data_IF_272884069076
#
_entry.id   IF_272884069076
#
_cell.length_a   1.000
_cell.length_b   1.000
_cell.length_c   1.000
_cell.angle_alpha   90.00
_cell.angle_beta   90.00
_cell.angle_gamma   90.00
#
_symmetry.space_group_name_H-M   'P 1'
#
loop_
_entity.id
_entity.type
_entity.pdbx_description
1 polymer ?
#
# COMPACT_ATOMS: atom_id res chain seq x y z
N UNK A 1 -9.58 -5.82 18.00
CA UNK A 1 -10.65 -4.50 18.04
C UNK A 1 -11.94 -4.72 17.82
N UNK A 2 -13.19 -3.95 18.52
CA UNK A 2 -14.33 -3.79 17.68
C UNK A 2 -14.26 -2.28 16.82
N UNK A 3 -14.41 -3.06 15.96
CA UNK A 3 -14.51 -1.77 14.71
C UNK A 3 -16.16 -1.62 14.33
N UNK A 4 -16.25 -0.46 14.49
CA UNK A 4 -17.52 0.53 14.28
C UNK A 4 -18.20 0.24 13.34
N UNK A 5 -17.32 0.16 11.92
CA UNK A 5 -17.65 -0.01 10.91
C UNK A 5 -16.86 -0.93 10.40
N UNK A 6 -17.99 -1.82 9.04
CA UNK A 6 -17.48 -2.68 8.29
C UNK A 6 -17.47 -2.18 6.91
N UNK A 7 -16.12 -2.39 5.86
CA UNK A 7 -16.64 -2.00 4.68
C UNK A 7 -16.43 -3.20 3.86
N UNK A 8 -16.90 -3.97 3.01
CA UNK A 8 -16.93 -5.09 2.05
C UNK A 8 -17.30 -4.83 0.68
N UNK A 9 -17.10 -5.71 -0.47
CA UNK A 9 -18.02 -5.91 -1.25
C UNK A 9 -19.18 -6.69 -0.52
N UNK A 10 -20.64 -6.32 -1.36
CA UNK A 10 -21.74 -7.23 -1.48
C UNK A 10 -21.92 -8.58 -1.68
N UNK A 11 -22.62 -9.52 -0.23
CA UNK A 11 -22.67 -10.66 -1.22
C UNK A 11 -24.12 -10.82 -1.97
N UNK A 12 -24.41 -12.39 -2.00
CA UNK A 12 -25.28 -12.16 -2.87
C UNK A 12 -26.39 -12.35 -1.91
N UNK A 13 -27.12 -11.86 -0.75
CA UNK A 13 -27.86 -12.56 0.79
C UNK A 13 -28.31 -10.61 0.49
N UNK A 14 -27.06 -9.86 0.49
CA UNK A 14 -26.69 -8.20 0.44
C UNK A 14 -27.23 -7.60 -0.48
N UNK A 15 -27.38 -8.26 -1.80
CA UNK A 15 -27.64 -8.01 -2.81
C UNK A 15 -29.24 -7.54 -2.77
N UNK A 16 -29.70 -8.66 -2.17
CA UNK A 16 -31.29 -8.84 -2.46
C UNK A 16 -32.00 -7.72 -1.73
N UNK A 17 -31.09 -7.32 -0.43
CA UNK A 17 -31.73 -6.48 0.62
C UNK A 17 -31.34 -5.36 0.14
N UNK A 18 -30.12 -4.86 -0.81
CA UNK A 18 -29.99 -3.47 -1.33
C UNK A 18 -30.85 -3.43 -2.37
N UNK A 19 -32.00 -4.53 -2.77
CA UNK A 19 -33.22 -4.24 -3.75
C UNK A 19 -34.38 -3.72 -3.23
N UNK A 20 -34.68 -4.20 -1.89
CA UNK A 20 -35.57 -3.33 -1.19
C UNK A 20 -35.24 -2.19 -0.55
N UNK A 21 -33.69 -2.10 0.14
CA UNK A 21 -33.62 -0.48 -0.09
C UNK A 21 -33.39 0.41 -0.89
N UNK A 22 -33.27 0.11 -1.83
CA UNK A 22 -33.33 0.81 -3.46
C UNK A 22 -34.65 1.10 -3.09
N UNK A 23 -35.77 0.16 -3.50
CA UNK A 23 -37.32 0.18 -3.34
C UNK A 23 -37.73 1.36 -2.24
N UNK A 24 -37.13 0.87 -1.26
CA UNK A 24 -37.65 2.22 -0.17
C UNK A 24 -37.48 3.85 -0.14
N UNK A 25 -36.09 3.88 -0.62
CA UNK A 25 -35.57 5.02 -0.92
C UNK A 25 -35.59 5.85 -1.87
N UNK A 26 -35.87 5.09 -3.39
CA UNK A 26 -35.84 5.93 -4.83
C UNK A 26 -37.04 5.56 -5.22
N UNK A 27 -38.30 5.05 -4.93
CA UNK A 27 -39.46 4.75 -4.98
C UNK A 27 -40.62 5.51 -3.91
N UNK A 28 -40.58 4.83 -2.73
CA UNK A 28 -41.01 5.55 -1.52
C UNK A 28 -41.06 7.46 -1.13
N UNK A 29 -39.44 7.19 -1.03
CA UNK A 29 -38.93 8.25 -0.44
C UNK A 29 -38.99 9.47 -1.55
N UNK A 30 -37.92 9.56 -2.30
CA UNK A 30 -37.77 9.90 -3.48
C UNK A 30 -38.79 9.95 -4.40
N UNK A 31 -39.75 9.16 -4.70
CA UNK A 31 -40.24 9.43 -5.28
C UNK A 31 -39.97 9.40 -7.23
N UNK A 32 -38.81 8.47 -7.20
CA UNK A 32 -38.29 8.33 -8.73
C UNK A 32 -38.74 7.22 -9.61
N UNK A 33 -39.31 6.28 -9.10
CA UNK A 33 -39.46 5.10 -9.59
C UNK A 33 -41.23 5.07 -8.88
N UNK A 34 -41.80 4.02 -9.54
CA UNK A 34 -43.42 3.43 -9.25
C UNK A 34 -42.52 2.41 -8.32
N UNK A 35 -43.91 2.69 -7.02
CA UNK A 35 -43.63 1.61 -6.28
C UNK A 35 -44.25 0.04 -6.56
N UNK A 36 -43.80 -0.96 -6.37
CA UNK A 36 -44.27 -2.23 -7.06
C UNK A 36 -44.06 -3.11 -5.67
N UNK A 37 -45.81 -4.18 -6.11
CA UNK A 37 -45.63 -5.16 -4.54
C UNK A 37 -44.52 -6.27 -4.15
N UNK A 38 -43.79 -6.26 -5.06
CA UNK A 38 -42.36 -7.15 -4.64
C UNK A 38 -41.65 -6.34 -3.25
N UNK A 39 -41.95 -5.07 -3.43
CA UNK A 39 -41.10 -3.90 -2.77
C UNK A 39 -39.48 -4.19 -3.28
N UNK A 40 -39.56 -4.29 -4.32
CA UNK A 40 -37.79 -4.21 -5.33
C UNK A 40 -37.54 -3.16 -6.21
N UNK A 41 -36.68 -2.86 -5.99
CA UNK A 41 -35.94 -1.77 -7.42
C UNK A 41 -34.47 -2.54 -7.41
N UNK A 42 -34.75 -3.38 -8.93
CA UNK A 42 -33.62 -3.26 -9.47
C UNK A 42 -33.11 -2.93 -11.03
N UNK A 43 -31.97 -2.97 -11.57
CA UNK A 43 -31.98 -2.62 -13.27
C UNK A 43 -30.94 -3.29 -13.89
N UNK A 44 -31.02 -3.20 -15.26
CA UNK A 44 -30.13 -4.01 -15.82
C UNK A 44 -28.55 -4.12 -15.78
N UNK A 45 -28.13 -3.12 -14.62
CA UNK A 45 -26.34 -2.87 -14.64
C UNK A 45 -26.60 -3.79 -13.33
N UNK A 46 -27.06 -4.10 -12.64
CA UNK A 46 -26.75 -5.28 -11.35
C UNK A 46 -26.04 -6.52 -12.00
N UNK A 47 -27.11 -6.88 -13.25
CA UNK A 47 -26.04 -7.67 -13.77
C UNK A 47 -24.01 -7.84 -13.55
N UNK A 48 -23.50 -7.05 -13.36
CA UNK A 48 -22.23 -6.44 -13.51
C UNK A 48 -21.89 -5.30 -12.67
N UNK A 49 -22.61 -4.38 -11.79
CA UNK A 49 -22.59 -3.70 -11.45
C UNK A 49 -21.27 -4.27 -9.78
N UNK A 50 -20.75 -3.67 -8.94
CA UNK A 50 -19.98 -4.03 -8.16
C UNK A 50 -20.55 -2.62 -6.49
N UNK A 51 -21.04 -3.46 -5.98
CA UNK A 51 -21.73 -2.92 -4.51
C UNK A 51 -20.59 -3.24 -3.83
N UNK A 52 -20.00 -1.57 -3.42
CA UNK A 52 -19.58 -1.58 -2.23
C UNK A 52 -20.45 -1.32 -0.95
N UNK A 53 -20.38 -1.84 -0.15
CA UNK A 53 -21.09 -1.95 1.33
C UNK A 53 -21.19 -1.64 2.88
N UNK A 54 -21.34 -0.73 3.59
CA UNK A 54 -20.48 -0.30 4.95
C UNK A 54 -22.27 -1.61 5.91
N UNK A 55 -21.24 -1.94 6.83
CA UNK A 55 -22.67 -2.15 8.12
C UNK A 55 -21.70 -1.43 8.94
N UNK A 56 -22.85 -0.95 10.18
CA UNK A 56 -22.50 -0.26 10.90
C UNK A 56 -22.80 -1.38 12.36
N UNK A 57 -21.87 -1.95 13.65
CA UNK A 57 -22.36 -2.43 14.94
C UNK A 57 -23.40 -4.31 13.85
N UNK A 58 -22.38 -4.05 12.77
CA UNK A 58 -23.35 -5.74 12.57
C UNK A 58 -24.79 -5.48 11.57
N UNK A 59 -25.11 -4.14 11.66
CA UNK A 59 -26.23 -3.96 10.46
C UNK A 59 -25.92 -3.08 9.18
N UNK A 60 -26.30 -3.07 8.15
CA UNK A 60 -25.92 -2.49 6.53
C UNK A 60 -26.54 -1.16 7.21
N UNK A 61 -25.74 -0.25 6.26
CA UNK A 61 -25.84 1.25 6.95
C UNK A 61 -25.81 1.83 5.38
N UNK A 62 -25.63 1.58 4.28
CA UNK A 62 -25.37 2.01 3.19
C UNK A 62 -24.76 0.92 2.07
N UNK A 63 -24.59 1.48 0.88
CA UNK A 63 -23.87 1.47 0.01
C UNK A 63 -23.94 2.22 -1.25
N UNK A 64 -22.39 1.60 -1.95
CA UNK A 64 -22.49 2.85 -3.36
C UNK A 64 -22.19 1.89 -4.09
N UNK A 65 -22.78 2.02 -5.64
CA UNK A 65 -22.70 0.69 -6.75
C UNK A 65 -21.41 1.14 -7.64
N UNK A 66 -20.89 0.54 -8.59
CA UNK A 66 -19.56 1.07 -9.46
C UNK A 66 -20.03 -0.06 -10.83
N UNK A 67 -20.25 0.64 -11.62
CA UNK A 67 -20.23 0.06 -12.97
C UNK A 67 -18.96 0.10 -13.60
N UNK A 68 -18.13 -1.34 -13.85
CA UNK A 68 -17.09 -1.15 -14.81
C UNK A 68 -16.80 -0.96 -16.03
N UNK A 69 -15.44 -0.18 -16.80
CA UNK A 69 -15.10 0.05 -18.30
C UNK A 69 -15.66 -1.09 -18.90
N UNK A 70 -15.49 -1.38 -20.50
CA UNK A 70 -15.33 -2.49 -21.04
C UNK A 70 -16.67 -2.49 -21.72
N UNK A 71 -16.80 -1.70 -22.49
CA UNK A 71 -18.40 -1.71 -23.54
C UNK A 71 -19.61 -2.12 -22.73
N UNK A 72 -19.43 -2.07 -21.23
CA UNK A 72 -21.43 -1.77 -20.60
C UNK A 72 -21.95 -0.50 -20.82
N UNK A 73 -23.13 -0.87 -20.51
CA UNK A 73 -23.80 0.57 -20.86
C UNK A 73 -24.04 1.02 -19.30
N UNK A 74 -23.41 2.19 -19.28
CA UNK A 74 -23.30 3.48 -18.08
C UNK A 74 -25.11 3.86 -17.89
N UNK A 75 -25.32 3.87 -16.81
CA UNK A 75 -26.27 4.96 -16.19
C UNK A 75 -26.45 5.99 -16.54
N UNK A 76 -25.80 6.77 -17.16
CA UNK A 76 -25.69 7.98 -17.58
C UNK A 76 -26.33 8.14 -19.03
N UNK A 77 -26.21 6.81 -20.07
CA UNK A 77 -26.85 6.83 -21.27
C UNK A 77 -28.22 6.41 -21.24
N UNK A 78 -28.94 6.42 -20.47
CA UNK A 78 -30.31 7.02 -20.21
C UNK A 78 -30.71 8.17 -20.50
N UNK A 79 -29.87 9.13 -20.42
CA UNK A 79 -30.30 10.55 -20.01
C UNK A 79 -29.04 11.43 -21.37
N UNK A 80 -28.11 10.79 -21.79
CA UNK A 80 -27.11 11.93 -22.07
C UNK A 80 -26.85 10.67 -23.65
N UNK A 81 -26.41 11.19 -24.85
CA UNK A 81 -25.55 10.11 -25.97
C UNK A 81 -24.09 10.41 -25.51
N UNK A 82 -23.70 9.31 -25.66
CA UNK A 82 -22.07 9.80 -25.83
C UNK A 82 -21.54 10.37 -26.82
N UNK A 83 -21.94 10.89 -27.68
CA UNK A 83 -21.49 12.30 -28.55
C UNK A 83 -21.31 13.12 -28.00
N UNK A 84 -22.12 13.68 -27.01
CA UNK A 84 -22.72 15.14 -26.74
C UNK A 84 -21.96 15.33 -24.72
N UNK A 85 -21.15 14.28 -24.72
CA UNK A 85 -20.50 14.25 -23.35
C UNK A 85 -19.51 15.08 -23.77
N UNK A 86 -18.53 15.99 -22.99
CA UNK A 86 -17.31 16.94 -22.99
C UNK A 86 -15.97 15.60 -22.75
N UNK A 87 -15.90 14.56 -22.55
CA UNK A 87 -15.03 13.45 -22.58
C UNK A 87 -15.23 12.10 -23.01
N UNK A 88 -14.60 11.55 -22.95
CA UNK A 88 -14.62 10.05 -23.85
C UNK A 88 -14.47 9.32 -23.28
N UNK A 89 -15.42 8.25 -23.31
CA UNK A 89 -15.61 6.71 -22.28
C UNK A 89 -15.09 5.63 -22.96
N UNK A 90 -13.95 5.69 -22.02
CA UNK A 90 -12.69 4.43 -22.21
C UNK A 90 -12.46 3.49 -21.40
N UNK A 91 -11.74 2.71 -21.47
CA UNK A 91 -11.62 1.55 -20.54
C UNK A 91 -10.83 2.02 -19.14
N UNK A 92 -10.59 3.57 -19.05
CA UNK A 92 -10.16 4.12 -17.97
C UNK A 92 -10.96 5.09 -17.13
N UNK A 93 -12.49 5.01 -17.72
CA UNK A 93 -13.66 5.56 -17.19
C UNK A 93 -14.62 4.78 -15.98
N UNK A 94 -14.67 4.72 -15.37
CA UNK A 94 -15.21 4.14 -14.34
C UNK A 94 -16.84 4.77 -13.90
N UNK A 95 -18.12 4.55 -13.86
CA UNK A 95 -19.33 5.27 -13.42
C UNK A 95 -19.46 4.95 -11.84
N UNK A 96 -19.66 5.82 -10.59
CA UNK A 96 -20.44 5.45 -9.27
C UNK A 96 -21.32 5.87 -9.42
N UNK A 97 -22.23 5.09 -9.21
CA UNK A 97 -23.96 4.97 -8.97
C UNK A 97 -24.63 4.95 -7.83
N UNK A 98 -25.69 5.38 -7.55
CA UNK A 98 -26.99 4.83 -6.36
C UNK A 98 -26.19 4.93 -4.55
N UNK A 99 -25.24 6.02 -4.69
CA UNK A 99 -24.76 6.12 -2.99
C UNK A 99 -26.10 6.57 -2.11
N UNK A 100 -26.04 5.90 -1.37
CA UNK A 100 -27.11 5.35 -0.71
C UNK A 100 -26.53 5.42 0.56
N UNK A 101 -27.05 5.89 1.75
CA UNK A 101 -26.71 6.24 3.01
C UNK A 101 -28.35 5.81 3.77
N UNK A 102 -28.36 5.02 4.21
CA UNK A 102 -29.87 4.95 4.67
C UNK A 102 -30.35 5.82 5.84
N UNK A 103 -31.64 5.75 6.30
CA UNK A 103 -32.21 7.07 7.10
C UNK A 103 -31.52 7.06 8.33
N UNK A 104 -31.36 6.14 9.27
CA UNK A 104 -30.92 5.71 10.55
C UNK A 104 -29.26 6.37 10.76
N UNK A 105 -28.52 6.33 9.54
CA UNK A 105 -27.14 6.43 9.36
C UNK A 105 -26.98 7.54 8.48
N UNK A 106 -27.70 8.73 8.02
CA UNK A 106 -27.73 9.98 7.30
C UNK A 106 -26.19 11.12 8.32
N UNK A 107 -25.68 11.60 7.62
CA UNK A 107 -25.24 12.67 8.60
C UNK A 107 -23.92 11.98 9.41
N UNK A 108 -23.83 10.48 9.18
CA UNK A 108 -22.30 9.99 9.24
C UNK A 108 -20.97 9.99 8.67
N UNK A 109 -20.41 9.33 8.89
CA UNK A 109 -19.03 8.89 7.94
C UNK A 109 -19.06 7.90 7.22
N UNK A 110 -20.33 7.13 7.35
CA UNK A 110 -20.74 6.11 6.29
C UNK A 110 -20.47 6.45 4.53
N UNK A 111 -21.03 8.03 4.35
CA UNK A 111 -20.85 8.59 3.05
C UNK A 111 -18.99 8.62 2.66
N UNK A 112 -18.40 9.06 3.32
CA UNK A 112 -17.17 9.50 2.82
C UNK A 112 -16.27 7.55 2.99
N UNK A 113 -17.18 7.05 3.60
CA UNK A 113 -16.33 5.61 3.82
C UNK A 113 -16.79 4.69 2.60
N UNK A 114 -17.78 5.12 1.59
CA UNK A 114 -18.02 3.87 0.93
C UNK A 114 -17.59 5.45 -0.76
N UNK A 115 -17.46 7.10 -0.47
CA UNK A 115 -16.78 7.28 -1.97
C UNK A 115 -15.45 6.86 -1.34
N UNK A 116 -14.55 6.71 -0.16
CA UNK A 116 -13.28 6.21 -0.59
C UNK A 116 -12.99 5.14 -1.11
N UNK A 117 -14.05 4.13 -0.68
CA UNK A 117 -13.64 2.75 -1.00
C UNK A 117 -13.97 2.55 -2.20
N UNK A 118 -15.23 3.11 -3.00
CA UNK A 118 -14.96 3.38 -4.14
C UNK A 118 -13.69 3.91 -5.15
N UNK A 119 -13.35 4.82 -4.80
CA UNK A 119 -11.78 6.01 -5.14
C UNK A 119 -11.07 4.89 -5.31
N UNK A 120 -10.55 3.61 -3.97
CA UNK A 120 -9.71 2.85 -3.93
C UNK A 120 -9.83 1.65 -4.87
N UNK A 121 -10.89 1.49 -5.03
CA UNK A 121 -11.39 0.07 -5.80
C UNK A 121 -11.00 0.90 -7.29
N UNK A 122 -11.70 1.77 -7.87
CA UNK A 122 -11.21 1.85 -8.98
C UNK A 122 -10.13 2.65 -9.14
N UNK A 123 -9.26 2.88 -8.47
CA UNK A 123 -8.03 3.24 -8.65
C UNK A 123 -7.26 1.59 -8.69
N UNK A 124 -7.46 0.70 -8.10
CA UNK A 124 -6.80 -0.83 -8.60
C UNK A 124 -7.21 -1.01 -9.30
N UNK A 125 -8.03 -1.04 -9.46
CA UNK A 125 -8.60 -1.49 -11.07
C UNK A 125 -7.96 -0.92 -12.22
N UNK A 126 -7.05 0.34 -11.95
CA UNK A 126 -6.34 1.10 -13.24
C UNK A 126 -7.54 2.13 -13.83
N UNK A 127 -8.36 2.70 -13.19
CA UNK A 127 -9.37 3.54 -13.58
C UNK A 127 -8.36 4.85 -13.39
N UNK A 128 -9.01 5.78 -14.32
CA UNK A 128 -8.42 7.19 -14.30
C UNK A 128 -9.54 8.41 -13.87
N UNK A 129 -10.58 7.87 -14.17
CA UNK A 129 -11.56 8.72 -14.44
C UNK A 129 -12.97 8.30 -13.04
N UNK A 130 -13.80 9.15 -12.63
CA UNK A 130 -15.01 8.51 -12.05
C UNK A 130 -16.16 9.71 -12.65
N UNK A 131 -16.93 9.11 -13.49
CA UNK A 131 -18.29 9.37 -13.63
C UNK A 131 -19.47 9.65 -12.70
N UNK A 132 -20.15 10.37 -12.22
CA UNK A 132 -21.40 10.55 -11.68
C UNK A 132 -22.53 11.38 -12.05
N UNK A 133 -23.67 10.54 -11.80
CA UNK A 133 -24.92 11.49 -11.84
C UNK A 133 -25.56 11.61 -9.94
N UNK A 134 -25.10 12.92 -10.24
CA UNK A 134 -24.99 13.37 -8.50
C UNK A 134 -26.55 14.63 -8.46
N UNK A 135 -27.48 14.03 -7.26
CA UNK A 135 -27.96 15.12 -6.90
C UNK A 135 -28.13 16.55 -6.63
N UNK A 136 -28.29 17.13 -7.46
CA UNK A 136 -28.25 18.85 -7.49
C UNK A 136 -27.85 19.84 -5.75
N UNK A 137 -28.92 19.08 -5.18
CA UNK A 137 -29.35 19.79 -3.55
C UNK A 137 -28.01 19.07 -2.91
N UNK A 138 -27.05 18.46 -3.23
CA UNK A 138 -25.98 17.48 -2.72
C UNK A 138 -24.61 17.93 -3.14
N UNK A 139 -24.90 18.80 -4.24
CA UNK A 139 -23.36 19.06 -5.46
C UNK A 139 -22.64 19.53 -4.18
N UNK A 140 -22.05 20.57 -3.36
CA UNK A 140 -21.56 20.75 -2.91
C UNK A 140 -20.45 19.88 -1.90
N UNK A 141 -21.48 18.76 -1.62
CA UNK A 141 -20.31 17.46 -0.88
C UNK A 141 -19.87 17.29 -2.28
N UNK A 142 -20.07 17.16 -3.51
CA UNK A 142 -19.17 16.26 -4.66
C UNK A 142 -18.28 16.84 -5.07
N UNK A 143 -18.29 18.40 -4.85
CA UNK A 143 -17.23 19.32 -4.60
C UNK A 143 -16.02 19.37 -4.16
N UNK A 144 -16.46 19.26 -3.20
CA UNK A 144 -15.63 18.87 -1.43
C UNK A 144 -14.75 18.17 -2.06
N UNK A 145 -15.35 16.76 -2.15
CA UNK A 145 -14.49 15.32 -2.62
C UNK A 145 -13.55 15.87 -3.89
N UNK A 146 -13.87 16.45 -4.52
CA UNK A 146 -13.03 17.13 -6.21
C UNK A 146 -13.64 16.93 -7.23
N UNK A 147 -15.01 16.36 -7.07
CA UNK A 147 -15.66 16.27 -8.39
C UNK A 147 -15.85 18.11 -8.87
N UNK A 148 -16.03 17.55 -10.29
CA UNK A 148 -16.13 19.13 -11.53
C UNK A 148 -17.68 18.78 -11.94
N UNK A 149 -18.45 19.37 -12.30
CA UNK A 149 -19.89 19.68 -13.03
C UNK A 149 -18.67 19.62 -14.58
N UNK A 150 -19.82 18.97 -15.44
CA UNK A 150 -19.64 18.60 -16.81
C UNK A 150 -20.12 19.60 -17.28
N UNK A 151 -21.60 20.14 -17.04
CA UNK A 151 -22.15 21.25 -17.46
C UNK A 151 -23.71 20.60 -17.92
N UNK A 152 -23.88 19.68 -18.10
CA UNK A 152 -24.71 18.77 -17.98
C UNK A 152 -25.32 18.57 -17.30
N UNK A 153 -27.16 18.34 -17.14
CA UNK A 153 -28.15 17.98 -16.11
C UNK A 153 -29.01 17.43 -17.10
N UNK A 154 -30.03 16.45 -16.23
CA UNK A 154 -31.12 15.66 -16.59
C UNK A 154 -31.77 15.90 -15.10
N UNK A 155 -33.13 15.78 -15.53
CA UNK A 155 -34.21 15.49 -14.62
C UNK A 155 -35.33 14.02 -14.09
N UNK A 156 -35.04 13.70 -13.08
CA UNK A 156 -35.79 12.45 -12.87
C UNK A 156 -37.12 12.85 -11.87
N UNK A 157 -37.75 12.10 -12.36
CA UNK A 157 -38.90 12.73 -11.50
C UNK A 157 -38.96 14.49 -10.74
N UNK A 158 -39.42 14.35 -9.95
CA UNK A 158 -39.21 16.23 -9.24
C UNK A 158 -37.89 16.61 -9.02
N UNK A 159 -36.71 15.97 -9.03
CA UNK A 159 -35.19 15.91 -8.78
C UNK A 159 -34.45 16.09 -10.15
N UNK A 160 -33.71 17.40 -10.08
CA UNK A 160 -32.60 17.47 -10.77
C UNK A 160 -31.42 16.93 -10.21
N UNK A 161 -30.56 16.19 -11.68
CA UNK A 161 -29.39 15.95 -11.49
C UNK A 161 -28.38 16.39 -12.66
N UNK A 162 -27.01 16.55 -11.82
CA UNK A 162 -25.85 17.05 -12.51
C UNK A 162 -24.99 16.07 -12.73
N UNK A 163 -24.56 15.52 -14.30
CA UNK A 163 -23.08 15.07 -14.80
C UNK A 163 -22.06 15.68 -13.75
N UNK A 164 -21.03 15.11 -13.01
CA UNK A 164 -20.35 15.37 -12.42
C UNK A 164 -19.37 14.28 -12.54
N UNK A 165 -17.68 14.90 -13.16
CA UNK A 165 -16.55 13.86 -13.08
C UNK A 165 -15.50 14.25 -12.33
N UNK A 166 -14.27 13.55 -11.91
CA UNK A 166 -13.74 13.78 -11.14
C UNK A 166 -12.43 13.12 -11.74
N UNK A 167 -10.87 13.19 -11.53
CA UNK A 167 -9.82 12.16 -12.00
C UNK A 167 -9.38 11.91 -10.45
N UNK A 168 -9.09 10.60 -10.60
CA UNK A 168 -9.05 9.77 -9.58
C UNK A 168 -7.45 10.50 -8.89
N UNK A 169 -6.51 11.32 -9.70
CA UNK A 169 -5.65 12.18 -9.36
C UNK A 169 -6.46 13.27 -8.58
N UNK A 170 -6.96 14.28 -8.91
CA UNK A 170 -7.82 15.07 -8.27
C UNK A 170 -8.65 14.76 -6.90
N UNK A 171 -9.36 13.24 -7.27
CA UNK A 171 -9.94 13.05 -6.09
C UNK A 171 -9.03 12.75 -4.81
N UNK A 172 -7.40 12.00 -5.10
CA UNK A 172 -6.74 11.48 -3.86
C UNK A 172 -5.95 13.06 -3.81
N UNK A 173 -6.36 14.23 -4.06
CA UNK A 173 -5.10 15.57 -3.70
C UNK A 173 -6.50 16.01 -2.86
N UNK A 174 -7.71 15.78 -3.22
CA UNK A 174 -9.02 16.39 -2.12
C UNK A 174 -9.12 15.07 -0.77
N UNK A 175 -8.53 13.89 -0.79
CA UNK A 175 -8.40 13.01 0.24
C UNK A 175 -7.43 13.23 1.03
N UNK A 176 -6.31 13.76 0.67
CA UNK A 176 -5.10 14.37 1.51
C UNK A 176 -5.28 15.52 2.40
N UNK A 177 -6.41 16.18 1.64
CA UNK A 177 -6.36 17.57 2.56
C UNK A 177 -7.57 17.32 3.68
N UNK A 178 -8.19 16.18 3.82
CA UNK A 178 -8.60 15.30 5.10
C UNK A 178 -8.36 14.55 5.77
N UNK A 179 -6.94 14.49 5.50
CA UNK A 179 -5.99 13.23 5.99
C UNK A 179 -6.50 12.85 7.57
N UNK A 180 -6.35 13.74 8.12
CA UNK A 180 -6.82 13.59 10.04
C UNK A 180 -7.84 12.82 10.52
N UNK A 181 -8.76 13.60 9.54
CA UNK A 181 -9.89 13.11 10.03
C UNK A 181 -10.00 11.42 9.00
N UNK A 182 -9.93 11.75 7.94
CA UNK A 182 -9.48 9.73 7.44
C UNK A 182 -8.73 8.92 8.00
N UNK A 183 -8.01 9.42 8.90
CA UNK A 183 -7.01 8.44 9.62
C UNK A 183 -7.88 7.82 10.71
N UNK A 184 -8.50 8.96 11.55
CA UNK A 184 -9.80 8.55 12.50
C UNK A 184 -10.82 7.97 12.43
N UNK A 185 -11.22 7.81 11.06
CA UNK A 185 -12.33 6.73 10.53
C UNK A 185 -11.79 5.55 10.39
N UNK A 186 -10.44 5.60 9.64
CA UNK A 186 -9.71 4.35 9.33
C UNK A 186 -9.49 3.07 9.92
N UNK A 187 -8.99 4.36 11.13
CA UNK A 187 -8.53 3.19 13.02
C UNK A 187 -9.41 2.59 13.02
N UNK A 188 -11.02 3.06 12.92
CA UNK A 188 -12.29 2.38 13.18
C UNK A 188 -12.91 1.66 12.63
N UNK A 189 -12.68 1.05 11.25
CA UNK A 189 -13.51 0.54 10.34
C UNK A 189 -12.35 -0.95 9.79
N UNK A 190 -12.88 -1.74 9.76
CA UNK A 190 -12.85 -2.89 9.17
C UNK A 190 -12.92 -3.25 7.57
N UNK A 191 -11.47 -2.91 6.76
CA UNK A 191 -11.59 -2.42 5.55
C UNK A 191 -11.28 -4.43 4.77
N UNK A 192 -12.61 -4.83 4.55
CA UNK A 192 -12.31 -6.44 3.72
C UNK A 192 -12.65 -5.97 2.18
N UNK A 193 -12.11 -4.51 1.59
CA UNK A 193 -12.18 -4.70 0.01
C UNK A 193 -10.73 -5.16 -0.16
N UNK A 194 -11.14 -6.49 -1.26
CA UNK A 194 -9.34 -7.12 -1.90
C UNK A 194 -8.59 -6.16 -2.40
N UNK A 195 -8.45 -4.68 -2.11
CA UNK A 195 -7.89 -3.48 -2.73
C UNK A 195 -6.69 -3.15 -1.82
N UNK A 196 -5.57 -1.73 -1.98
CA UNK A 196 -5.08 -1.63 -0.82
C UNK A 196 -5.82 -0.41 -1.06
N UNK A 197 -6.16 -0.53 0.50
CA UNK A 197 -6.71 1.00 1.09
C UNK A 197 -6.16 2.03 1.08
N UNK A 198 -4.67 2.54 1.57
CA UNK A 198 -4.01 3.44 2.09
C UNK A 198 -3.47 3.67 -0.01
N UNK A 199 -3.29 4.93 0.06
CA UNK A 199 -2.58 5.38 -1.32
C UNK A 199 -1.13 5.15 -1.16
N UNK A 200 -0.59 4.54 -2.08
CA UNK A 200 0.77 4.46 -2.33
C UNK A 200 1.58 5.88 -1.55
N UNK A 201 1.81 5.82 -0.33
CA UNK A 201 2.77 6.76 0.02
C UNK A 201 4.48 6.67 -0.31
N UNK A 202 5.24 7.60 -1.39
CA UNK A 202 6.32 7.07 -1.49
C UNK A 202 7.10 7.60 -0.15
N UNK A 203 8.17 6.50 -0.38
CA UNK A 203 9.09 6.82 0.92
C UNK A 203 10.12 7.77 0.46
N UNK A 204 10.39 8.58 1.73
CA UNK A 204 11.87 9.49 1.38
C UNK A 204 13.21 8.94 1.15
N UNK A 205 13.41 8.14 -0.34
CA UNK A 205 14.87 7.08 -0.16
C UNK A 205 15.62 7.99 -1.10
N UNK A 206 15.92 9.20 -1.11
CA UNK A 206 16.85 9.70 -2.02
C UNK A 206 16.05 10.30 -3.09
N UNK A 207 16.64 10.87 -4.28
CA UNK A 207 16.16 10.73 -5.59
C UNK A 207 16.56 12.27 -5.68
N UNK A 208 17.01 13.07 -5.21
CA UNK A 208 17.32 14.42 -5.31
C UNK A 208 18.52 13.96 -6.40
N UNK A 209 19.27 13.50 -5.87
CA UNK A 209 21.01 13.34 -6.69
C UNK A 209 19.94 13.19 -8.48
N UNK A 210 19.26 11.88 -8.75
CA UNK A 210 18.72 12.14 -10.35
C UNK A 210 17.34 13.02 -10.94
N UNK A 211 16.96 13.96 -10.09
CA UNK A 211 16.60 14.89 -9.88
C UNK A 211 17.42 16.45 -10.84
N UNK A 212 18.46 16.08 -10.12
CA UNK A 212 19.85 17.28 -10.47
C UNK A 212 20.50 16.63 -11.80
N UNK A 213 20.26 15.67 -12.00
CA UNK A 213 21.83 15.18 -13.47
C UNK A 213 20.19 14.79 -14.37
N UNK A 214 19.08 14.97 -14.09
CA UNK A 214 18.12 14.75 -15.19
C UNK A 214 17.60 13.20 -15.57
N UNK A 215 16.08 12.83 -15.00
CA UNK A 215 15.53 11.62 -14.86
C UNK A 215 15.74 10.96 -16.06
N UNK A 216 15.65 11.43 -17.28
CA UNK A 216 15.76 10.65 -18.63
C UNK A 216 16.91 10.31 -19.35
N UNK A 217 17.81 10.37 -18.16
CA UNK A 217 19.36 10.03 -18.27
C UNK A 217 19.87 10.96 -19.69
N UNK A 218 19.54 12.02 -20.20
CA UNK A 218 20.43 13.74 -21.14
C UNK A 218 21.02 13.98 -20.64
N UNK A 219 21.50 13.97 -19.26
CA UNK A 219 22.37 15.09 -18.94
C UNK A 219 23.25 14.07 -17.97
N UNK A 220 23.43 12.93 -18.17
CA UNK A 220 24.37 11.75 -17.26
C UNK A 220 25.76 12.18 -17.29
N UNK A 221 26.52 13.22 -17.75
CA UNK A 221 27.73 13.98 -17.87
C UNK A 221 27.54 14.79 -16.38
N UNK A 222 26.63 15.18 -16.38
CA UNK A 222 26.41 15.74 -15.04
C UNK A 222 26.53 15.24 -13.20
N UNK A 223 26.56 13.72 -13.59
CA UNK A 223 26.49 12.94 -12.45
C UNK A 223 28.26 13.55 -12.02
N UNK A 224 29.11 13.51 -12.43
CA UNK A 224 30.70 14.29 -12.52
C UNK A 224 30.94 15.63 -11.80
N UNK A 225 30.29 16.30 -11.99
CA UNK A 225 30.20 17.75 -11.12
C UNK A 225 29.16 17.62 -9.99
N UNK A 226 28.39 16.66 -9.98
CA UNK A 226 27.32 16.84 -8.57
C UNK A 226 27.55 15.27 -7.78
N UNK A 227 28.02 16.09 -6.30
CA UNK A 227 28.64 15.16 -5.22
C UNK A 227 26.83 13.96 -4.90
N UNK A 228 26.85 12.71 -4.91
CA UNK A 228 25.94 12.25 -4.80
C UNK A 228 25.41 12.15 -3.68
N UNK A 229 25.28 12.81 -2.51
CA UNK A 229 25.11 12.53 -1.16
C UNK A 229 23.87 12.37 -0.36
N UNK A 230 23.13 11.83 -1.25
CA UNK A 230 21.62 11.78 -1.23
C UNK A 230 21.15 9.94 -0.72
N UNK A 231 22.19 9.33 -1.14
CA UNK A 231 21.84 7.68 -1.15
C UNK A 231 23.36 7.35 -0.67
N UNK A 232 23.19 6.19 0.36
CA UNK A 232 24.23 5.48 0.54
C UNK A 232 24.98 4.82 0.05
N UNK A 233 24.81 4.99 -1.58
CA UNK A 233 25.98 3.90 -2.97
C UNK A 233 27.26 4.13 -2.40
N UNK A 234 27.49 2.99 -2.99
CA UNK A 234 29.53 2.67 -2.36
C UNK A 234 29.92 3.89 -3.32
N UNK A 235 30.93 3.97 -2.54
CA UNK A 235 32.14 5.13 -3.27
C UNK A 235 32.72 4.36 -4.42
N UNK A 236 33.28 3.46 -3.99
CA UNK A 236 33.85 2.62 -4.90
C UNK A 236 33.60 1.77 -6.24
N UNK A 237 33.69 1.52 -7.07
CA UNK A 237 33.07 0.36 -8.18
C UNK A 237 32.87 -0.84 -7.82
N UNK A 238 31.94 -1.08 -8.76
CA UNK A 238 32.31 -2.89 -8.43
C UNK A 238 33.06 -3.88 -9.01
N UNK A 239 33.40 -4.88 -8.43
CA UNK A 239 34.44 -5.58 -8.65
C UNK A 239 34.85 -6.44 -10.45
N UNK A 240 36.01 -5.16 -11.00
CA UNK A 240 36.17 -5.65 -12.12
C UNK A 240 35.78 -7.21 -13.00
N UNK A 241 36.22 -8.35 -12.43
CA UNK A 241 35.44 -9.63 -12.44
C UNK A 241 34.40 -9.69 -13.02
N UNK A 242 33.31 -9.09 -12.10
CA UNK A 242 31.81 -8.31 -11.96
C UNK A 242 31.43 -7.92 -13.45
N UNK A 243 32.10 -6.67 -13.47
CA UNK A 243 32.04 -5.91 -14.87
C UNK A 243 32.24 -6.35 -16.35
N UNK A 244 33.56 -7.22 -15.85
CA UNK A 244 34.20 -8.35 -17.33
C UNK A 244 32.97 -8.87 -17.80
N UNK A 245 32.71 -9.67 -16.74
CA UNK A 245 31.61 -11.33 -16.88
C UNK A 245 30.51 -10.71 -17.34
N UNK A 246 29.77 -9.15 -16.93
CA UNK A 246 28.68 -8.33 -17.62
C UNK A 246 28.81 -8.60 -19.18
N UNK A 247 30.12 -7.66 -19.26
CA UNK A 247 30.27 -7.02 -20.50
C UNK A 247 30.46 -7.96 -21.56
N UNK A 248 30.84 -9.15 -21.36
CA UNK A 248 31.32 -10.30 -22.50
C UNK A 248 29.68 -10.57 -22.36
N UNK A 249 28.59 -10.79 -21.81
CA UNK A 249 27.74 -11.91 -22.10
C UNK A 249 26.39 -10.71 -22.09
N UNK A 250 26.83 -9.27 -21.74
CA UNK A 250 25.62 -8.37 -21.88
C UNK A 250 24.36 -8.87 -22.89
N UNK A 251 24.57 -8.54 -24.37
CA UNK A 251 23.96 -8.93 -25.48
C UNK A 251 22.86 -10.07 -25.47
N UNK A 252 23.33 -10.98 -24.63
CA UNK A 252 22.78 -12.69 -24.43
C UNK A 252 21.81 -12.02 -23.05
N UNK A 253 22.55 -11.37 -21.92
CA UNK A 253 21.78 -11.38 -20.90
C UNK A 253 20.85 -10.22 -20.89
N UNK A 254 20.44 -9.57 -22.20
CA UNK A 254 19.13 -8.46 -22.66
C UNK A 254 18.44 -9.06 -23.17
N UNK A 255 19.01 -10.14 -24.12
CA UNK A 255 18.05 -10.92 -24.69
C UNK A 255 17.29 -12.14 -24.33
N UNK A 256 17.71 -12.34 -23.11
CA UNK A 256 17.15 -13.55 -22.47
C UNK A 256 16.79 -13.39 -21.38
N UNK A 257 15.67 -14.28 -21.07
CA UNK A 257 15.03 -14.35 -19.62
C UNK A 257 15.54 -14.97 -18.45
N UNK A 258 15.77 -14.77 -17.14
CA UNK A 258 16.29 -15.14 -16.16
C UNK A 258 15.73 -16.64 -16.20
N UNK A 259 16.48 -17.21 -15.56
CA UNK A 259 15.71 -18.99 -14.47
C UNK A 259 15.15 -18.42 -13.74
N UNK A 260 14.05 -19.14 -13.92
CA UNK A 260 12.96 -18.69 -13.15
C UNK A 260 13.16 -18.77 -11.67
N UNK A 261 14.21 -20.11 -11.36
CA UNK A 261 14.03 -20.29 -9.41
C UNK A 261 15.43 -19.77 -8.96
N UNK A 262 16.15 -19.28 -9.80
CA UNK A 262 17.74 -18.58 -9.32
C UNK A 262 18.43 -19.58 -8.74
N UNK A 263 18.46 -20.83 -9.43
CA UNK A 263 19.02 -22.16 -8.76
C UNK A 263 20.40 -21.96 -8.95
N UNK A 264 20.98 -21.48 -9.45
CA UNK A 264 22.91 -20.84 -9.78
C UNK A 264 23.16 -20.07 -8.79
N UNK A 265 22.25 -18.92 -8.76
CA UNK A 265 22.72 -17.72 -7.44
C UNK A 265 22.65 -18.47 -5.83
N UNK A 266 21.53 -19.07 -5.53
CA UNK A 266 20.80 -19.66 -4.50
C UNK A 266 22.13 -20.67 -4.33
N UNK A 267 22.32 -21.66 -5.06
CA UNK A 267 23.80 -22.41 -4.89
C UNK A 267 24.76 -21.83 -4.36
N UNK A 268 25.18 -21.16 -4.94
CA UNK A 268 26.40 -20.18 -5.20
C UNK A 268 26.81 -19.12 -4.04
N UNK A 269 25.21 -18.40 -3.42
CA UNK A 269 25.42 -17.63 -2.14
C UNK A 269 25.02 -18.87 -1.00
N UNK A 270 24.87 -20.18 -1.27
CA UNK A 270 24.55 -20.93 0.06
C UNK A 270 26.00 -21.47 0.37
N UNK A 271 26.82 -21.85 -0.87
CA UNK A 271 28.35 -22.29 -0.56
C UNK A 271 29.08 -21.29 -0.13
N UNK A 272 29.02 -20.02 -0.45
CA UNK A 272 29.71 -19.32 0.31
C UNK A 272 29.27 -18.45 1.64
N UNK A 273 28.08 -18.81 2.15
CA UNK A 273 27.52 -18.47 3.40
C UNK A 273 28.02 -19.79 4.35
N UNK A 274 28.20 -21.26 3.97
CA UNK A 274 28.08 -22.23 4.65
C UNK A 274 26.34 -22.61 5.49
N UNK A 275 25.27 -22.48 4.20
CA UNK A 275 24.04 -22.46 4.61
C UNK A 275 23.90 -23.54 3.43
N UNK A 276 22.35 -24.03 3.39
CA UNK A 276 21.59 -24.56 2.05
C UNK A 276 20.27 -23.77 1.51
N UNK A 277 21.03 -24.43 0.01
CA UNK A 277 20.51 -23.56 -0.78
C UNK A 277 18.38 -22.86 -0.72
N UNK A 278 17.89 -23.84 0.18
CA UNK A 278 16.30 -23.61 0.81
C UNK A 278 16.35 -22.33 2.04
N UNK A 279 17.10 -22.38 2.62
CA UNK A 279 17.76 -21.57 3.81
C UNK A 279 17.95 -19.85 3.04
N UNK A 280 17.60 -19.78 1.93
CA UNK A 280 18.25 -18.55 0.92
C UNK A 280 17.11 -17.76 0.32
N UNK A 281 16.72 -16.88 0.24
CA UNK A 281 15.28 -16.66 -0.71
C UNK A 281 16.23 -14.91 -1.42
N UNK A 282 16.12 -15.35 -2.65
CA UNK A 282 16.49 -13.70 -3.49
C UNK A 282 15.55 -12.92 -3.72
N UNK A 283 15.44 -11.43 -3.76
CA UNK A 283 14.66 -10.69 -4.30
C UNK A 283 15.09 -9.42 -5.15
N UNK A 284 14.76 -8.74 -5.84
CA UNK A 284 15.02 -7.57 -6.27
C UNK A 284 15.59 -6.31 -5.45
N UNK A 285 16.52 -6.85 -4.70
CA UNK A 285 16.95 -5.67 -3.50
C UNK A 285 16.25 -6.23 -2.20
N UNK A 286 16.89 -5.92 -1.08
CA UNK A 286 16.44 -5.52 0.07
C UNK A 286 14.64 -4.93 0.76
N UNK A 287 14.47 -3.96 -0.02
CA UNK A 287 13.49 -3.41 -0.13
C UNK A 287 11.97 -4.18 -0.89
N UNK A 288 12.49 -5.00 -1.90
CA UNK A 288 11.24 -5.94 -2.33
C UNK A 288 11.02 -7.13 -1.75
N UNK A 289 11.94 -7.38 -0.69
CA UNK A 289 11.76 -8.34 0.40
C UNK A 289 11.36 -7.91 1.76
N UNK A 290 11.69 -6.54 2.14
CA UNK A 290 11.16 -5.74 3.24
C UNK A 290 9.27 -5.71 2.63
N UNK A 291 9.13 -5.65 1.69
CA UNK A 291 7.61 -5.22 1.38
C UNK A 291 7.10 -6.16 1.01
N UNK A 292 7.24 -6.78 1.25
CA UNK A 292 6.29 -8.61 0.40
C UNK A 292 6.55 -9.31 1.49
N UNK A 293 7.34 -9.03 2.66
CA UNK A 293 7.96 -10.04 4.04
C UNK A 293 6.44 -9.30 5.07
N UNK A 294 6.77 -7.88 5.47
CA UNK A 294 6.10 -7.22 6.01
C UNK A 294 4.37 -7.33 5.87
N UNK A 295 4.04 -6.75 4.75
CA UNK A 295 2.75 -7.31 4.33
C UNK A 295 2.29 -8.40 4.22
N UNK A 296 3.08 -9.68 4.53
CA UNK A 296 2.81 -11.15 4.20
C UNK A 296 2.13 -11.29 5.85
N UNK A 297 3.54 -11.05 6.77
CA UNK A 297 2.89 -11.24 7.91
C UNK A 297 2.66 -10.40 9.15
N UNK A 298 2.45 -9.33 8.65
CA UNK A 298 1.92 -7.98 9.63
C UNK A 298 0.74 -7.54 9.55
N UNK A 299 -0.74 -7.39 10.51
CA UNK A 299 -1.73 -6.86 10.21
C UNK A 299 -1.57 -5.45 10.77
N UNK A 300 -2.75 -4.52 10.65
CA UNK A 300 -3.20 -3.27 11.53
C UNK A 300 -3.03 -3.26 13.41
N UNK A 301 -3.70 -4.65 13.48
CA UNK A 301 -3.42 -5.04 15.22
C UNK A 301 -1.87 -5.50 15.71
N UNK A 302 -1.07 -5.89 14.58
CA UNK A 302 0.16 -6.35 15.04
C UNK A 302 0.96 -5.31 15.86
N UNK A 303 2.12 -5.61 16.42
CA UNK A 303 2.48 -5.09 17.14
C UNK A 303 4.06 -5.37 17.00
N UNK A 304 5.07 -4.12 16.47
CA UNK A 304 6.84 -3.71 16.32
C UNK A 304 7.17 -3.15 16.84
N UNK A 305 8.45 -3.85 16.94
CA UNK A 305 9.59 -3.24 17.78
C UNK A 305 10.47 -2.73 17.13
N UNK A 306 11.15 -1.38 16.89
CA UNK A 306 12.50 -0.89 16.16
C UNK A 306 13.53 -0.42 16.85
N UNK A 307 14.38 -0.03 16.04
CA UNK A 307 15.70 1.13 17.04
C UNK A 307 14.81 2.48 16.74
N UNK A 308 15.01 3.35 17.08
CA UNK A 308 14.83 5.20 16.62
C UNK A 308 16.42 5.68 17.18
N UNK A 309 17.20 6.21 16.18
CA UNK A 309 16.56 5.94 15.07
C UNK A 309 17.46 4.69 14.34
N UNK A 310 16.34 4.13 12.97
CA UNK A 310 17.28 3.46 12.21
C UNK A 310 16.78 3.10 10.87
N UNK A 311 16.83 2.21 9.74
CA UNK A 311 16.77 3.03 8.75
C UNK A 311 15.11 3.08 7.84
N UNK A 312 15.05 3.97 7.09
CA UNK A 312 13.82 4.82 7.35
C UNK A 312 12.19 3.91 6.77
N UNK A 313 13.11 2.97 5.58
CA UNK A 313 12.00 2.28 5.17
C UNK A 313 11.45 1.29 6.21
N UNK A 314 11.69 0.64 7.10
CA UNK A 314 11.32 -0.14 7.96
C UNK A 314 9.93 0.96 8.85
N UNK A 315 9.90 1.85 9.27
CA UNK A 315 8.93 2.95 9.46
C UNK A 315 8.43 3.21 8.90
N UNK A 316 8.48 3.21 7.44
CA UNK A 316 7.68 3.18 6.63
C UNK A 316 6.83 2.09 6.03
N UNK A 317 7.41 1.14 6.18
CA UNK A 317 6.20 0.33 5.36
C UNK A 317 5.08 -0.19 6.94
N UNK A 318 6.02 -0.62 8.17
CA UNK A 318 5.64 -0.89 9.29
C UNK A 318 4.19 -0.10 9.35
N UNK A 319 4.18 1.39 9.02
CA UNK A 319 3.28 3.00 10.06
C UNK A 319 2.78 3.22 8.54
N UNK A 320 3.00 3.17 8.02
CA UNK A 320 2.40 3.87 6.34
C UNK A 320 2.01 3.08 5.54
N UNK A 321 2.39 1.70 5.43
CA UNK A 321 2.04 0.72 4.69
C UNK A 321 1.29 -0.38 4.85
N UNK A 322 1.54 -0.99 6.38
CA UNK A 322 1.00 -2.12 7.11
C UNK A 322 -0.05 -1.37 8.26
N UNK A 323 0.59 -0.25 8.50
CA UNK A 323 -0.30 0.34 9.69
C UNK A 323 -0.43 -0.14 10.72
N UNK A 324 0.46 -0.73 11.75
CA UNK A 324 0.80 -1.22 12.54
C UNK A 324 1.44 -0.33 13.82
N UNK A 325 0.82 -1.13 15.08
CA UNK A 325 1.76 -0.09 16.45
C UNK A 325 3.16 -0.57 16.19
N UNK A 326 3.62 0.51 16.32
CA UNK A 326 5.26 0.65 16.69
C UNK A 326 5.76 1.01 18.07
N UNK A 327 6.15 0.14 18.49
CA UNK A 327 7.40 0.33 19.80
C UNK A 327 8.65 1.01 19.04
N UNK A 328 9.33 1.62 20.08
CA UNK A 328 10.71 2.28 19.15
C UNK A 328 11.87 1.95 20.66
N UNK A 329 12.93 1.60 20.66
CA UNK A 329 13.99 1.50 21.71
C UNK A 329 14.88 2.61 21.17
N UNK A 330 15.12 4.13 22.09
CA UNK A 330 15.86 5.36 21.71
C UNK A 330 16.84 4.88 21.40
N UNK A 331 17.84 5.33 20.50
CA UNK A 331 19.00 5.65 20.87
C UNK A 331 19.39 6.49 20.93
N UNK A 332 20.27 6.75 22.19
CA UNK A 332 20.43 8.59 22.84
C UNK A 332 21.89 9.08 21.87
N UNK A 333 21.90 10.13 21.83
CA UNK A 333 23.09 10.98 21.37
C UNK A 333 24.09 10.58 22.19
N UNK A 334 23.80 10.93 23.62
CA UNK A 334 24.80 10.91 25.04
C UNK A 334 25.59 9.67 24.96
N UNK A 335 24.68 8.48 24.20
CA UNK A 335 25.12 7.09 24.14
C UNK A 335 25.88 6.87 22.79
N UNK A 336 26.43 8.01 22.16
CA UNK A 336 26.84 7.78 20.69
C UNK A 336 25.84 6.76 19.60
N UNK A 337 24.76 6.57 20.01
CA UNK A 337 23.98 5.53 19.70
C UNK A 337 24.26 4.49 19.65
N UNK A 338 24.58 3.91 20.88
CA UNK A 338 25.32 3.05 20.85
C UNK A 338 23.43 1.80 21.98
N UNK A 339 23.50 0.87 21.18
CA UNK A 339 21.86 0.25 22.37
C UNK A 339 22.13 -0.38 23.08
N UNK A 340 21.19 0.50 24.26
CA UNK A 340 21.63 0.07 25.92
C UNK A 340 20.68 -1.49 25.62
N UNK A 341 21.24 -2.11 26.37
CA UNK A 341 20.98 -3.65 26.66
C UNK A 341 19.70 -3.87 27.00
N UNK A 342 19.94 -2.94 28.42
CA UNK A 342 19.32 -2.70 29.63
C UNK A 342 17.87 -2.44 29.09
N UNK A 343 17.84 -1.31 28.28
CA UNK A 343 16.35 -0.37 27.72
C UNK A 343 15.69 -1.76 26.96
N UNK A 344 16.88 -2.77 26.14
CA UNK A 344 16.15 -3.17 24.98
C UNK A 344 15.38 -4.53 25.41
N UNK A 345 16.05 -5.34 26.97
CA UNK A 345 15.64 -6.10 27.15
C UNK A 345 14.09 -6.00 28.31
N UNK A 346 13.91 -4.32 28.64
CA UNK A 346 12.64 -4.38 29.16
C UNK A 346 12.28 -3.84 28.39
N UNK A 347 12.43 -3.37 26.84
CA UNK A 347 10.90 -3.66 25.85
C UNK A 347 10.59 -4.73 25.27
N UNK A 348 11.68 -5.99 25.84
CA UNK A 348 10.90 -7.34 25.40
C UNK A 348 10.39 -7.59 26.68
N UNK A 349 9.60 -7.12 27.72
CA UNK A 349 9.00 -7.47 28.88
C UNK A 349 7.02 -7.73 27.77
N UNK A 350 6.89 -6.73 26.87
CA UNK A 350 6.00 -6.50 25.77
C UNK A 350 6.16 -7.60 24.73
N UNK A 351 5.05 -8.13 24.32
CA UNK A 351 5.28 -9.21 23.61
C UNK A 351 4.80 -8.45 21.79
N UNK A 352 5.64 -8.68 20.99
CA UNK A 352 5.37 -8.28 19.87
C UNK A 352 5.40 -9.32 18.29
N UNK A 353 4.86 -8.27 17.58
CA UNK A 353 4.89 -9.70 16.19
C UNK A 353 6.06 -9.67 15.68
N UNK A 354 6.52 -8.75 15.41
CA UNK A 354 8.06 -8.84 14.87
C UNK A 354 8.68 -7.83 15.41
N UNK A 355 10.53 -7.92 15.71
CA UNK A 355 11.02 -7.59 16.31
C UNK A 355 12.34 -6.80 15.16
N UNK A 356 12.50 -5.67 14.91
CA UNK A 356 13.83 -5.27 13.49
C UNK A 356 14.58 -4.57 13.99
N UNK A 357 16.03 -5.41 13.95
CA UNK A 357 17.08 -4.88 14.20
C UNK A 357 18.06 -4.85 12.81
N UNK A 358 18.97 -3.87 12.64
CA UNK A 358 20.03 -3.07 11.91
C UNK A 358 21.22 -3.33 12.56
N UNK A 359 22.01 -3.90 12.35
CA UNK A 359 23.36 -4.25 13.12
C UNK A 359 24.33 -4.70 11.52
N UNK A 360 25.29 -3.74 11.05
CA UNK A 360 25.24 -2.44 11.89
C UNK A 360 24.02 -1.14 11.63
N UNK A 361 24.06 -0.71 12.31
CA UNK A 361 22.79 0.18 12.51
C UNK A 361 22.97 1.65 11.58
N UNK A 362 21.83 1.85 10.22
CA UNK A 362 22.08 2.56 9.80
C UNK A 362 20.89 4.06 10.38
N UNK A 363 20.88 4.89 10.50
CA UNK A 363 22.53 5.43 9.65
C UNK A 363 23.39 5.98 10.85
N UNK A 364 23.28 5.01 12.14
CA UNK A 364 24.48 5.74 13.10
C UNK A 364 25.88 4.95 12.72
N UNK A 365 25.75 4.11 12.20
CA UNK A 365 26.58 3.15 11.76
C UNK A 365 27.27 2.34 13.20
N UNK A 366 26.29 2.00 14.34
CA UNK A 366 26.86 1.74 15.67
C UNK A 366 26.63 0.03 15.21
N UNK A 367 27.40 -0.63 16.04
CA UNK A 367 27.43 -2.17 15.88
C UNK A 367 27.74 -2.98 17.13
N UNK A 368 26.49 -3.86 17.00
CA UNK A 368 26.16 -5.10 18.31
C UNK A 368 27.37 -6.14 18.08
N UNK A 369 27.99 -6.55 19.00
CA UNK A 369 28.76 -7.67 18.69
C UNK A 369 27.91 -9.37 18.37
N UNK A 370 28.38 -10.06 17.44
CA UNK A 370 27.53 -11.26 17.65
C UNK A 370 27.29 -12.09 18.97
N UNK A 371 27.85 -11.93 20.28
CA UNK A 371 27.60 -12.50 20.86
C UNK A 371 26.34 -11.72 21.73
N UNK A 372 26.47 -10.72 22.06
CA UNK A 372 25.59 -9.52 22.01
C UNK A 372 23.92 -10.05 21.51
N UNK A 373 24.19 -10.03 20.04
CA UNK A 373 23.00 -10.27 19.42
C UNK A 373 22.37 -11.57 19.66
N UNK A 374 23.54 -12.49 19.78
CA UNK A 374 22.72 -14.18 19.80
C UNK A 374 22.06 -14.01 21.27
N UNK A 375 22.65 -13.07 22.35
CA UNK A 375 22.01 -12.70 23.86
C UNK A 375 20.77 -12.14 24.03
N UNK A 376 20.98 -11.02 22.88
CA UNK A 376 19.13 -10.46 22.83
C UNK A 376 18.44 -11.71 22.01
N UNK A 377 18.71 -12.48 21.45
CA UNK A 377 17.78 -13.18 20.14
C UNK A 377 17.25 -14.31 21.35
N UNK A 378 18.20 -14.74 22.03
CA UNK A 378 17.98 -15.91 23.09
C UNK A 378 16.77 -15.86 24.08
N UNK A 379 16.39 -14.39 24.12
CA UNK A 379 15.47 -14.03 25.07
C UNK A 379 14.32 -13.57 24.31
N UNK A 380 14.19 -13.75 22.48
CA UNK A 380 12.58 -13.72 22.11
C UNK A 380 12.28 -14.46 22.21
N UNK A 381 10.53 -14.90 21.99
CA UNK A 381 10.01 -15.80 22.15
C UNK A 381 9.71 -16.47 20.31
N UNK A 382 10.14 -17.36 20.51
CA UNK A 382 10.18 -18.23 18.88
C UNK A 382 8.31 -17.64 18.07
N UNK A 383 7.74 -17.31 19.18
CA UNK A 383 6.32 -16.47 18.37
C UNK A 383 6.28 -15.32 17.58
N UNK A 384 7.58 -14.70 17.96
CA UNK A 384 8.01 -13.20 17.92
C UNK A 384 8.99 -13.37 16.86
N UNK A 385 8.21 -13.20 14.81
CA UNK A 385 9.53 -13.19 14.53
C UNK A 385 11.23 -12.06 14.41
N UNK A 386 11.66 -11.91 14.31
CA UNK A 386 12.88 -11.15 14.51
C UNK A 386 13.90 -10.94 12.93
N UNK A 387 13.83 -9.95 12.40
CA UNK A 387 14.42 -9.51 11.60
C UNK A 387 15.98 -8.68 11.29
N UNK A 388 16.51 -9.45 10.87
CA UNK A 388 17.88 -8.76 11.23
C UNK A 388 18.76 -8.08 9.82
N UNK A 389 18.30 -6.87 9.83
CA UNK A 389 18.94 -6.39 8.81
C UNK A 389 20.86 -6.12 8.73
N UNK A 390 21.43 -7.05 7.69
CA UNK A 390 22.80 -6.97 7.84
C UNK A 390 23.28 -6.30 6.33
N UNK A 391 23.13 -5.23 6.08
CA UNK A 391 23.04 -5.02 4.41
C UNK A 391 24.56 -3.88 4.86
N UNK A 392 25.55 -3.79 6.09
CA UNK A 392 26.44 -3.55 6.19
C UNK A 392 27.65 -4.12 6.86
N UNK A 393 27.19 -5.59 7.17
CA UNK A 393 27.95 -6.21 8.13
C UNK A 393 29.02 -6.83 7.52
N UNK A 394 29.36 -6.96 6.10
CA UNK A 394 30.22 -7.42 5.70
C UNK A 394 31.44 -6.06 6.02
N UNK A 395 31.27 -5.15 6.27
CA UNK A 395 32.31 -4.26 6.40
C UNK A 395 32.72 -4.63 7.99
N UNK A 396 32.21 -5.16 8.46
CA UNK A 396 32.76 -5.71 10.16
C UNK A 396 33.62 -6.85 9.96
N UNK A 397 33.13 -7.65 9.48
CA UNK A 397 33.51 -9.10 9.30
C UNK A 397 32.38 -10.18 8.26
N UNK A 398 32.78 -10.79 8.10
CA UNK A 398 31.95 -12.46 7.53
C UNK A 398 31.61 -13.22 8.56
N UNK A 399 32.47 -13.31 9.45
CA UNK A 399 32.61 -14.18 11.09
C UNK A 399 31.42 -13.60 12.12
N UNK A 400 31.35 -12.56 11.84
CA UNK A 400 30.17 -11.67 12.52
C UNK A 400 28.73 -11.56 12.14
N UNK A 401 28.52 -12.42 10.89
CA UNK A 401 27.10 -12.42 10.54
C UNK A 401 26.06 -13.40 11.39
N UNK A 402 25.30 -13.47 11.18
CA UNK A 402 24.50 -14.08 12.03
C UNK A 402 23.51 -15.25 11.11
N UNK A 403 23.83 -15.34 9.34
CA UNK A 403 22.93 -16.16 8.69
C UNK A 403 23.44 -17.48 9.37
N UNK A 404 24.14 -18.10 9.62
CA UNK A 404 24.22 -19.22 10.32
C UNK A 404 23.04 -19.71 11.38
N UNK A 405 23.36 -18.74 12.40
CA UNK A 405 22.25 -19.09 13.06
C UNK A 405 21.03 -18.71 12.80
N UNK A 406 20.32 -17.48 11.86
CA UNK A 406 18.85 -17.65 11.04
C UNK A 406 19.03 -19.38 10.36
N UNK A 407 19.62 -19.99 9.80
CA UNK A 407 19.40 -20.62 9.29
C UNK A 407 19.30 -22.11 9.86
N UNK A 408 19.01 -21.96 11.04
CA UNK A 408 19.18 -23.11 12.20
C UNK A 408 17.37 -22.58 12.96
N UNK A 409 17.40 -20.96 12.65
CA UNK A 409 16.27 -20.53 13.44
C UNK A 409 14.99 -20.73 12.97
N UNK A 410 14.20 -20.96 13.63
CA UNK A 410 12.40 -20.60 13.28
C UNK A 410 11.88 -19.23 12.95
N UNK A 411 12.56 -18.63 13.84
CA UNK A 411 11.85 -16.81 14.08
C UNK A 411 12.80 -15.90 13.99
N UNK A 412 14.29 -15.99 13.31
CA UNK A 412 15.45 -15.08 12.95
C UNK A 412 15.72 -15.23 11.20
N UNK A 413 15.52 -14.11 11.29
CA UNK A 413 15.86 -13.70 9.29
C UNK A 413 16.96 -13.21 9.35
N UNK A 414 17.63 -13.08 8.24
CA UNK A 414 19.09 -11.83 8.08
C UNK A 414 18.63 -11.78 6.83
N UNK A 415 18.48 -10.57 6.62
CA UNK A 415 18.30 -9.43 5.45
C UNK A 415 19.86 -8.85 4.70
N UNK A 416 20.01 -9.23 3.38
CA UNK A 416 21.40 -8.84 3.44
C UNK A 416 21.12 -7.83 2.07
N UNK A 417 22.15 -7.32 1.35
CA UNK A 417 22.11 -6.46 0.34
C UNK A 417 23.22 -6.46 -0.75
N UNK A 418 23.25 -6.49 -1.77
CA UNK A 418 24.84 -6.25 -2.77
C UNK A 418 25.14 -5.23 -3.00
N UNK A 419 24.08 -4.28 -2.78
CA UNK A 419 23.93 -2.76 -3.14
C UNK A 419 24.93 -1.99 -2.54
N UNK A 420 25.81 -2.29 -1.57
CA UNK A 420 25.97 -1.52 -0.38
C UNK A 420 27.38 -2.22 -0.94
N UNK A 421 28.05 -2.98 0.25
CA UNK A 421 29.52 -3.53 -0.22
C UNK A 421 29.68 -4.23 -1.37
N UNK A 422 29.11 -4.20 -2.23
CA UNK A 422 29.55 -5.45 -3.37
C UNK A 422 29.38 -4.08 -4.04
N UNK A 423 28.64 -3.08 -4.29
CA UNK A 423 28.65 -2.06 -4.96
C UNK A 423 27.80 -1.91 -6.30
N UNK A 424 26.25 -2.93 -5.63
CA UNK A 424 26.07 -3.61 -7.39
C UNK A 424 24.41 -2.73 -7.14
N UNK A 425 24.05 -1.64 -6.68
CA UNK A 425 23.03 -1.06 -6.38
C UNK A 425 21.88 -1.15 -7.82
N UNK A 426 22.17 -0.85 -9.02
CA UNK A 426 21.94 -0.97 -10.56
C UNK A 426 21.49 -2.35 -10.66
N UNK A 427 22.24 -3.73 -10.07
CA UNK A 427 21.82 -4.75 -10.88
C UNK A 427 20.87 -5.72 -9.50
N UNK A 428 20.11 -5.64 -10.70
CA UNK A 428 18.39 -6.16 -9.67
C UNK A 428 17.81 -7.08 -10.70
#
# INVERSE_FOLDING_TARGET
MNHRHQISISTKEQDDELAFHRHDIYAVELRQHETNRLERLGDSLDAYNINIVVCARGELAGFISLTPPNKQTFSIDKYFKRSDLPFTIDESVWETRLLTVFKKHRGSVITGLLMYGALRWVESHGGKQIVIIGHRGISKMYKRLGFQSSGLSTQSGALTYDLLLGTVSQLRSKSKEQEKTLNKIFDQTDWQLPVSINPPVPCFHGGAFFKAIGNCFDHLDRKNSIVNADVLDAWFPPSPKIITAINKNLPWLLGTSPPTGCEGFLSKVASARGVKPCNVLPGAGSSDLIFRAFRLWLKQSSKVLILDPTYGEYSHVIEKVVRCRVDRVRLKYENQFALDLNDFEQALEKKYDLIVLVNPNSPTGKYLSKENMIRILSQIPLTTRVWVDETYMEYVGFDQSLEQVAASSENVIVCKSMSKVYALSGAR
#
